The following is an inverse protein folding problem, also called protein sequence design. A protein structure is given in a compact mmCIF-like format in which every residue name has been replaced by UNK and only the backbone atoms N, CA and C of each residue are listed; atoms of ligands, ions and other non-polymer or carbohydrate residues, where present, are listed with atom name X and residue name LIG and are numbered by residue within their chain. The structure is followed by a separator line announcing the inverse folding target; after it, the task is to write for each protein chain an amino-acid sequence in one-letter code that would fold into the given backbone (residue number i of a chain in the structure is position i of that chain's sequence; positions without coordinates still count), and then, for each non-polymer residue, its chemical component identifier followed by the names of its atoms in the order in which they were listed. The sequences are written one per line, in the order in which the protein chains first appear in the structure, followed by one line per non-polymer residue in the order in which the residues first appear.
data_IF_883561340701
#
_entry.id   IF_883561340701
#
_cell.length_a   1.000
_cell.length_b   1.000
_cell.length_c   1.000
_cell.angle_alpha   90.00
_cell.angle_beta   90.00
_cell.angle_gamma   90.00
#
_symmetry.space_group_name_H-M   'P 1'
#
loop_
_entity.id
_entity.type
_entity.pdbx_description
1 polymer ?
#
# COMPACT_ATOMS: atom_id res chain seq x y z
N UNK A 1 15.67 -3.49 0.48
CA UNK A 1 15.45 -4.56 1.25
C UNK A 1 16.38 -6.28 1.01
N UNK A 2 16.32 -6.70 2.25
CA UNK A 2 17.28 -8.23 2.41
C UNK A 2 16.37 -8.82 0.96
N UNK A 3 16.56 -9.33 -0.39
CA UNK A 3 16.15 -10.17 -0.99
C UNK A 3 15.41 -11.26 -0.33
N UNK A 4 16.35 -12.03 0.33
CA UNK A 4 15.30 -12.95 1.11
C UNK A 4 14.01 -12.76 1.82
N UNK A 5 14.10 -11.87 2.18
CA UNK A 5 13.06 -11.46 3.17
C UNK A 5 12.08 -10.77 1.68
N UNK A 6 11.96 -10.32 1.06
CA UNK A 6 10.78 -10.11 -0.26
C UNK A 6 10.58 -11.81 -0.66
N UNK A 7 11.22 -12.36 -0.58
CA UNK A 7 10.54 -14.10 -1.09
C UNK A 7 9.84 -14.50 -0.10
N UNK A 8 10.23 -14.23 1.36
CA UNK A 8 9.65 -14.83 2.28
C UNK A 8 8.23 -14.12 2.47
N UNK A 9 8.35 -12.50 2.27
CA UNK A 9 6.92 -11.75 2.24
C UNK A 9 6.13 -12.00 1.13
N UNK A 10 6.63 -12.68 -0.23
CA UNK A 10 5.95 -13.42 -1.39
C UNK A 10 5.19 -14.54 -1.41
N UNK A 11 5.77 -15.60 -0.73
CA UNK A 11 5.71 -16.45 -0.35
C UNK A 11 3.98 -16.57 0.84
N UNK A 12 3.63 -15.15 1.36
CA UNK A 12 2.77 -14.94 2.48
C UNK A 12 2.02 -14.57 1.83
N UNK A 13 1.99 -13.89 -0.11
CA UNK A 13 1.24 -13.37 -1.00
C UNK A 13 -0.32 -13.24 -0.53
N UNK A 14 -0.71 -14.81 -0.74
CA UNK A 14 -2.30 -15.16 -0.66
C UNK A 14 -2.84 -15.20 0.82
N UNK A 15 -2.02 -15.23 2.17
CA UNK A 15 -2.38 -14.26 3.52
C UNK A 15 -2.49 -12.94 3.51
N UNK A 16 -1.57 -12.13 2.46
CA UNK A 16 -1.25 -10.37 2.51
C UNK A 16 -2.81 -9.99 2.00
N UNK A 17 -3.08 -10.84 0.75
CA UNK A 17 -4.42 -10.62 0.23
C UNK A 17 -5.57 -10.76 1.03
N UNK A 18 -5.75 -11.54 1.41
CA UNK A 18 -6.93 -11.89 2.57
C UNK A 18 -7.01 -10.98 3.83
N UNK A 19 -6.00 -10.67 4.28
CA UNK A 19 -5.62 -9.62 5.12
C UNK A 19 -5.96 -8.20 4.44
N UNK A 20 -5.45 -8.10 3.60
CA UNK A 20 -5.79 -6.79 3.23
C UNK A 20 -7.57 -6.65 2.70
N UNK A 21 -7.84 -7.50 1.96
CA UNK A 21 -9.29 -7.85 1.95
C UNK A 21 -10.26 -7.79 3.26
N UNK A 22 -9.30 -7.96 4.20
CA UNK A 22 -10.51 -8.39 5.27
C UNK A 22 -10.31 -6.86 5.59
N UNK A 23 -9.29 -5.94 6.14
CA UNK A 23 -9.48 -4.78 6.53
C UNK A 23 -10.56 -3.91 5.67
N UNK A 24 -9.85 -4.56 4.34
CA UNK A 24 -10.71 -3.40 3.48
C UNK A 24 -12.27 -3.37 3.42
N UNK A 25 -12.94 -4.43 4.18
CA UNK A 25 -14.47 -4.84 4.09
C UNK A 25 -14.69 -4.05 5.83
N UNK A 26 -13.94 -3.46 6.73
CA UNK A 26 -14.05 -3.11 8.05
C UNK A 26 -14.72 -1.56 7.38
N UNK A 27 -13.83 -0.88 6.29
CA UNK A 27 -14.01 0.52 5.95
C UNK A 27 -15.39 0.61 5.13
N UNK A 28 -16.33 2.06 5.79
CA UNK A 28 -16.85 2.36 5.18
C UNK A 28 -17.36 2.91 3.81
N UNK A 29 -17.61 1.94 2.38
CA UNK A 29 -17.64 2.55 1.10
C UNK A 29 -18.08 3.89 1.19
N UNK A 30 -17.12 5.10 0.73
CA UNK A 30 -17.84 6.60 -0.10
C UNK A 30 -18.15 7.06 -0.94
N UNK A 31 -18.07 6.01 -1.47
CA UNK A 31 -19.05 5.89 -3.14
C UNK A 31 -18.87 4.58 -3.78
N UNK A 32 -19.46 4.24 -5.05
CA UNK A 32 -19.35 3.01 -5.80
C UNK A 32 -17.80 3.01 -6.46
N UNK A 33 -16.71 3.77 -6.37
CA UNK A 33 -15.36 3.80 -6.85
C UNK A 33 -14.87 3.24 -5.27
N UNK A 34 -15.54 3.39 -4.19
CA UNK A 34 -14.84 2.78 -2.61
C UNK A 34 -14.92 1.72 -2.49
N UNK A 35 -15.77 0.88 -3.31
CA UNK A 35 -16.41 -0.29 -2.91
C UNK A 35 -15.45 -0.76 -2.66
N UNK A 36 -15.42 -1.57 -1.11
CA UNK A 36 -14.30 -3.06 -1.28
C UNK A 36 -14.50 -4.39 -2.41
N UNK A 37 -15.78 -4.61 -2.39
CA UNK A 37 -15.98 -5.77 -3.37
C UNK A 37 -15.27 -5.51 -4.54
N UNK A 38 -15.36 -4.03 -5.22
CA UNK A 38 -14.82 -3.52 -6.82
C UNK A 38 -13.15 -4.09 -6.72
N UNK A 39 -12.65 -2.87 -5.27
CA UNK A 39 -10.94 -2.74 -4.99
C UNK A 39 -10.46 -4.13 -4.66
N UNK A 40 -10.95 -5.15 -4.07
CA UNK A 40 -10.12 -6.16 -4.01
C UNK A 40 -9.61 -6.88 -4.86
N UNK A 41 -10.31 -7.13 -5.62
CA UNK A 41 -9.46 -7.49 -7.93
C UNK A 41 -8.13 -6.74 -7.65
N UNK A 42 -7.88 -5.34 -7.43
CA UNK A 42 -6.67 -4.46 -7.53
C UNK A 42 -5.72 -5.12 -6.44
N UNK A 43 -5.80 -5.21 -5.44
CA UNK A 43 -4.77 -5.82 -4.73
C UNK A 43 -3.89 -7.42 -4.98
N UNK A 44 -4.27 -7.90 -6.08
CA UNK A 44 -3.37 -9.08 -6.43
C UNK A 44 -1.94 -7.75 -7.17
N UNK A 45 -2.67 -6.62 -8.18
CA UNK A 45 -1.31 -5.95 -8.56
C UNK A 45 -0.91 -5.40 -8.35
N UNK A 46 -1.16 -4.34 -7.33
CA UNK A 46 -0.55 -3.94 -6.04
C UNK A 46 0.54 -4.62 -5.43
N UNK A 47 0.08 -5.74 -4.64
CA UNK A 47 1.30 -6.29 -4.41
C UNK A 47 2.37 -6.97 -5.46
N UNK A 48 1.91 -7.31 -6.38
CA UNK A 48 3.32 -7.80 -7.77
C UNK A 48 4.18 -5.86 -7.13
N UNK A 49 3.62 -5.19 -7.55
CA UNK A 49 4.42 -3.95 -7.82
C UNK A 49 5.23 -3.61 -6.60
N UNK A 50 4.18 -3.66 -4.51
CA UNK A 50 5.14 -3.70 -3.72
C UNK A 50 6.56 -4.57 -4.00
N UNK A 51 6.59 -5.52 -4.28
CA UNK A 51 7.64 -6.59 -4.13
C UNK A 51 8.49 -6.23 -5.06
N UNK A 52 8.05 -5.82 -6.38
CA UNK A 52 8.71 -5.80 -7.63
C UNK A 52 9.87 -4.26 -6.88
N UNK A 53 8.98 -3.22 -6.19
CA UNK A 53 9.74 -2.11 -5.79
C UNK A 53 10.84 -2.39 -4.60
N UNK A 54 10.19 -3.43 -3.76
CA UNK A 54 10.82 -3.11 -2.46
C UNK A 54 12.19 -4.49 -2.76
N UNK A 55 12.46 -4.82 -3.75
CA UNK A 55 13.63 -5.47 -4.19
C UNK A 55 14.46 -4.93 -5.28
N UNK A 56 13.72 -3.71 -6.30
CA UNK A 56 14.83 -2.97 -7.13
C UNK A 56 15.75 -2.22 -5.85
N UNK A 57 14.57 -1.46 -4.55
CA UNK A 57 15.54 -0.63 -3.58
C UNK A 57 15.79 0.65 -4.51
N UNK A 58 14.74 0.62 -5.50
CA UNK A 58 14.81 1.95 -6.25
C UNK A 58 14.17 3.36 -5.83
N UNK A 59 14.56 4.29 -6.06
CA UNK A 59 13.88 5.57 -5.61
C UNK A 59 12.67 5.70 -6.22
N UNK A 60 11.61 5.46 -5.51
CA UNK A 60 10.05 5.34 -6.37
C UNK A 60 9.79 6.95 -6.79
N UNK A 61 9.45 7.38 -8.10
CA UNK A 61 9.07 8.77 -8.08
C UNK A 61 8.39 9.19 -6.84
N UNK A 62 9.28 10.70 -6.27
CA UNK A 62 8.20 11.02 -5.27
C UNK A 62 7.32 12.25 -6.27
N UNK A 63 6.51 11.63 -6.97
CA UNK A 63 5.29 12.85 -7.62
C UNK A 63 4.70 13.56 -6.57
N UNK A 64 4.93 14.78 -6.29
CA UNK A 64 4.15 15.59 -5.54
C UNK A 64 2.57 15.13 -5.76
N UNK A 65 2.09 14.53 -5.31
CA UNK A 65 0.32 14.38 -5.49
C UNK A 65 -0.57 15.75 -4.83
N UNK A 66 -0.59 16.33 -5.72
CA UNK A 66 -1.81 17.80 -5.14
C UNK A 66 -3.14 16.45 -4.36
N UNK A 67 -2.91 16.87 -2.92
CA UNK A 67 -3.71 16.13 -2.30
C UNK A 67 -5.03 16.99 -2.09
N UNK A 68 -5.85 16.13 -3.05
CA UNK A 68 -7.07 16.55 -2.75
C UNK A 68 -7.90 16.83 -1.25
N UNK A 69 -7.82 17.73 -1.07
CA UNK A 69 -8.81 18.14 0.09
C UNK A 69 -9.95 17.68 0.80
N UNK A 70 -10.78 16.65 -0.46
CA UNK A 70 -11.89 16.35 -0.25
C UNK A 70 -12.65 15.04 0.36
N UNK A 71 -10.96 14.75 0.77
CA UNK A 71 -11.19 13.43 1.63
C UNK A 71 -12.02 12.12 1.40
N UNK A 72 -12.39 12.56 -0.15
CA UNK A 72 -13.11 11.40 -0.75
C UNK A 72 -12.65 10.37 -1.42
N UNK A 73 -11.54 10.61 -1.47
CA UNK A 73 -10.33 9.75 -2.29
C UNK A 73 -11.06 8.06 -2.51
N UNK A 74 -11.44 7.39 -3.27
CA UNK A 74 -11.65 5.66 -3.47
C UNK A 74 -10.80 5.02 -2.67
N UNK A 75 -9.50 5.64 -3.18
CA UNK A 75 -7.89 4.29 -3.24
C UNK A 75 -7.60 4.99 -1.44
N UNK A 76 -8.22 5.61 -0.31
CA UNK A 76 -7.45 6.57 0.58
C UNK A 76 -7.62 4.62 1.50
N UNK A 77 -8.71 4.26 1.60
CA UNK A 77 -9.02 3.38 2.60
C UNK A 77 -8.46 2.02 1.83
N UNK A 78 -8.31 1.92 0.83
CA UNK A 78 -7.64 1.07 -0.34
C UNK A 78 -6.40 0.61 0.16
N UNK A 79 -5.32 2.08 0.46
CA UNK A 79 -3.84 1.75 0.32
C UNK A 79 -3.84 1.96 1.79
N UNK A 80 -4.35 2.53 2.80
CA UNK A 80 -4.52 2.47 4.33
C UNK A 80 -4.76 0.75 4.69
N UNK A 81 -5.48 -0.09 4.26
CA UNK A 81 -5.49 -1.56 4.34
C UNK A 81 -4.55 -2.36 3.72
N UNK A 82 -3.83 -2.03 2.80
CA UNK A 82 -2.84 -2.46 2.14
C UNK A 82 -1.24 -2.49 3.16
N UNK A 83 -1.16 -1.04 3.66
CA UNK A 83 -0.12 -0.53 4.20
C UNK A 83 -0.12 -1.44 5.55
N UNK A 84 -1.35 -2.01 6.14
CA UNK A 84 -1.54 -2.51 7.52
C UNK A 84 -1.43 -4.28 7.61
N UNK A 85 -1.83 -4.65 5.93
CA UNK A 85 -2.00 -5.98 6.15
C UNK A 85 -0.48 -6.71 5.43
N UNK A 86 0.29 -5.38 4.64
CA UNK A 86 1.90 -5.70 4.59
C UNK A 86 2.71 -5.71 5.66
N UNK A 87 2.15 -4.81 6.12
CA UNK A 87 2.88 -4.46 7.94
C UNK A 87 2.80 -5.76 8.91
N UNK A 88 1.69 -5.87 8.88
CA UNK A 88 1.55 -7.56 9.99
C UNK A 88 2.50 -8.35 9.60
N UNK A 89 2.06 -8.64 7.90
CA UNK A 89 3.19 -9.98 7.51
C UNK A 89 4.38 -9.72 7.59
N UNK A 90 5.49 -8.67 7.20
CA UNK A 90 6.16 -7.72 7.76
C UNK A 90 6.99 -8.43 9.26
N UNK A 91 6.12 -8.00 10.04
CA UNK A 91 6.00 -8.61 11.60
C UNK A 91 6.41 -10.17 11.70
N UNK A 92 4.94 -10.90 11.11
CA UNK A 92 4.92 -12.36 11.12
C UNK A 92 6.86 -12.59 10.46
N UNK A 93 7.17 -12.11 9.76
CA UNK A 93 8.34 -12.61 8.95
C UNK A 93 9.19 -12.26 9.75
N UNK A 94 9.30 -11.49 10.61
CA UNK A 94 10.69 -10.57 11.41
C UNK A 94 10.71 -12.02 12.64
N UNK A 95 9.49 -11.77 13.63
CA UNK A 95 9.26 -12.73 14.32
C UNK A 95 10.11 -14.47 14.25
N UNK A 96 10.02 -14.81 12.79
CA UNK A 96 10.05 -16.25 12.68
C UNK A 96 12.03 -16.07 11.91
N UNK A 97 12.51 -15.25 12.16
CA UNK A 97 13.95 -15.12 12.30
C UNK A 97 14.26 -15.15 13.51
N UNK A 98 15.73 -15.44 13.24
CA UNK A 98 16.47 -15.85 14.66
C UNK A 98 16.34 -14.12 14.93
N UNK A 99 16.98 -13.91 16.25
CA UNK A 99 16.51 -12.21 16.71
C UNK A 99 17.56 -11.33 15.77
N UNK A 100 17.09 -10.37 15.71
CA UNK A 100 17.38 -9.29 14.66
C UNK A 100 17.63 -7.88 15.36
N UNK A 101 18.54 -7.41 15.22
CA UNK A 101 18.80 -6.03 15.84
C UNK A 101 17.85 -4.94 15.50
N UNK A 102 17.31 -4.16 16.49
CA UNK A 102 16.04 -3.32 16.16
C UNK A 102 16.14 -2.62 15.61
N UNK A 103 17.28 -2.28 15.15
CA UNK A 103 17.76 -0.96 13.93
C UNK A 103 17.29 -1.61 12.55
N UNK A 104 17.47 -3.28 12.43
CA UNK A 104 17.08 -4.05 10.91
C UNK A 104 16.01 -3.99 10.78
N UNK A 105 15.39 -4.08 11.88
CA UNK A 105 13.62 -4.30 11.99
C UNK A 105 12.81 -2.90 11.44
N UNK A 106 13.32 -1.82 12.29
CA UNK A 106 12.92 -0.69 12.27
C UNK A 106 13.28 -0.46 10.47
N UNK A 107 14.41 -0.11 10.14
CA UNK A 107 14.92 0.10 8.46
C UNK A 107 14.22 -0.70 7.59
N UNK A 108 13.82 -2.23 7.91
CA UNK A 108 12.84 -3.21 7.41
C UNK A 108 11.26 -2.73 7.19
N UNK A 109 10.81 -1.57 8.29
CA UNK A 109 9.80 -1.15 8.44
C UNK A 109 9.26 0.07 7.76
N UNK A 110 9.99 0.77 7.63
CA UNK A 110 9.95 2.23 6.98
C UNK A 110 10.58 1.88 5.50
N UNK A 111 10.67 0.79 4.62
CA UNK A 111 10.98 0.74 3.79
C UNK A 111 9.64 0.07 3.03
N UNK A 112 8.99 -0.87 3.85
CA UNK A 112 7.67 -1.11 2.93
C UNK A 112 6.85 0.36 3.37
N UNK A 113 6.45 0.78 4.61
CA UNK A 113 6.03 2.16 4.26
C UNK A 113 6.18 3.34 3.50
N UNK A 114 7.61 3.42 3.30
CA UNK A 114 7.73 4.20 1.87
C UNK A 114 7.32 3.65 0.52
N UNK A 115 7.67 2.13 0.29
CA UNK A 115 6.74 1.79 -1.06
C UNK A 115 5.42 1.88 -1.07
N UNK A 116 4.68 1.99 0.26
CA UNK A 116 3.09 1.81 0.16
C UNK A 116 3.05 3.13 -0.26
N UNK A 117 3.27 4.33 0.44
CA UNK A 117 3.18 5.23 0.27
C UNK A 117 3.67 6.39 -0.87
N UNK A 118 4.52 5.50 -1.29
CA UNK A 118 4.75 6.12 -2.99
C UNK A 118 3.86 5.39 -3.84
N UNK A 119 3.58 4.15 -4.45
CA UNK A 119 2.65 3.79 -4.52
C UNK A 119 0.82 4.48 -4.96
N UNK A 120 0.55 4.71 -2.96
CA UNK A 120 -0.73 5.69 -2.50
C UNK A 120 -0.67 6.95 -3.46
N UNK A 121 0.19 7.64 -3.33
CA UNK A 121 0.60 9.00 -3.63
C UNK A 121 0.61 9.27 -5.13
N UNK A 122 1.37 8.10 -5.99
CA UNK A 122 1.05 7.99 -7.40
C UNK A 122 -0.12 7.94 -8.16
N UNK A 123 -1.23 6.90 -7.46
CA UNK A 123 -2.51 6.62 -7.68
C UNK A 123 -3.24 7.86 -6.88
N UNK A 124 -3.20 8.21 -5.75
CA UNK A 124 -3.96 9.63 -5.65
C UNK A 124 -3.65 10.56 -6.39
N UNK A 125 -2.81 10.66 -6.31
CA UNK A 125 -2.69 11.92 -7.21
C UNK A 125 -2.78 12.21 -8.77
N UNK A 126 -3.16 10.70 -9.58
CA UNK A 126 -3.54 10.71 -10.54
C UNK A 126 -4.91 11.50 -10.79
N UNK A 127 -5.51 11.40 -9.32
CA UNK A 127 -7.43 10.92 -9.88
C UNK A 127 -7.53 12.29 -8.88
N UNK A 128 -6.45 13.40 -8.19
CA UNK A 128 -6.96 14.50 -7.83
C UNK A 128 -6.37 15.27 -8.59
N UNK A 129 -5.76 15.25 -9.82
CA UNK A 129 -5.93 15.87 -11.41
C UNK A 129 -7.67 15.94 -11.92
N UNK A 130 -7.88 14.85 -11.77
CA UNK A 130 -9.54 14.76 -12.14
C UNK A 130 -10.28 15.54 -11.21
N UNK A 131 -10.02 15.55 -10.07
CA UNK A 131 -11.19 16.54 -9.14
C UNK A 131 -10.87 17.56 -9.11
N UNK A 132 -9.67 18.46 -9.71
CA UNK A 132 -9.03 19.41 -9.99
C UNK A 132 -10.35 19.85 -11.18
N UNK A 133 -10.54 19.17 -12.22
CA UNK A 133 -11.28 19.44 -13.38
C UNK A 133 -12.60 19.66 -13.16
N UNK A 134 -13.05 19.00 -12.93
CA UNK A 134 -14.54 19.16 -12.32
C UNK A 134 -15.16 20.15 -11.51
N UNK A 135 -14.12 21.03 -10.94
CA UNK A 135 -14.00 22.14 -10.07
C UNK A 135 -14.44 23.39 -10.85
N UNK A 136 -15.87 23.94 -11.33
CA UNK A 136 -16.31 24.97 -11.77
C UNK A 136 -15.17 26.14 -10.81
N UNK A 137 -14.57 26.82 -12.26
CA UNK A 137 -14.01 28.50 -11.74
C UNK A 137 -15.17 28.83 -10.42
N UNK A 138 -14.52 29.30 -9.56
CA UNK A 138 -15.12 29.82 -8.60
C UNK A 138 -14.44 31.32 -8.61
#
# INVERSE_FOLDING_TARGET
MEPELVQRLRARRAQIHARWEAFLRLEKATGPLANPDTLVFGVDASLREIFAALRAAEPLPDEQADECGCGRHPLQAYYRAGEQAVLEALVLVQAERAPLPAEVRDREFAEVKRVVTALARRDLGAFARLCQLDRPAQ
#
